data_IF_441491649715
#
_entry.id   IF_441491649715
#
_cell.length_a   1.000
_cell.length_b   1.000
_cell.length_c   1.000
_cell.angle_alpha   90.00
_cell.angle_beta   90.00
_cell.angle_gamma   90.00
#
_symmetry.space_group_name_H-M   'P 1'
#
loop_
_entity.id
_entity.type
_entity.pdbx_description
1 polymer ?
#
# COMPACT_ATOMS: atom_id res chain seq x y z
N UNK A 1 -0.92 -26.64 41.97
CA UNK A 1 -0.07 -25.86 42.09
C UNK A 1 0.49 -26.23 40.42
N UNK A 2 0.60 -25.45 39.28
CA UNK A 2 0.86 -25.16 38.39
C UNK A 2 1.37 -24.00 37.84
N UNK A 3 2.67 -23.65 37.98
CA UNK A 3 3.57 -22.35 37.17
C UNK A 3 2.85 -22.23 36.03
N UNK A 4 2.57 -21.42 35.76
CA UNK A 4 2.27 -20.52 34.30
C UNK A 4 3.94 -20.07 34.32
N UNK A 5 4.31 -20.73 32.73
CA UNK A 5 5.54 -19.74 32.66
C UNK A 5 5.25 -18.74 31.77
N UNK A 6 5.85 -17.57 31.77
CA UNK A 6 5.61 -15.89 31.64
C UNK A 6 6.98 -16.26 30.84
N UNK A 7 6.83 -16.37 29.60
CA UNK A 7 8.06 -16.14 28.90
C UNK A 7 7.92 -15.57 27.46
N UNK A 8 8.84 -14.83 27.05
CA UNK A 8 8.91 -14.13 26.01
C UNK A 8 8.31 -13.60 24.62
N UNK A 9 8.61 -12.02 25.26
CA UNK A 9 8.10 -11.06 24.28
C UNK A 9 8.99 -10.05 24.36
N UNK A 10 10.28 -10.42 24.12
CA UNK A 10 11.43 -9.18 24.17
C UNK A 10 12.19 -9.57 23.00
N UNK A 11 11.96 -9.72 21.81
CA UNK A 11 13.11 -10.12 21.10
C UNK A 11 12.90 -9.17 19.55
N UNK A 12 12.37 -8.22 19.27
CA UNK A 12 11.91 -7.49 18.11
C UNK A 12 12.41 -5.80 18.35
N UNK A 13 13.59 -5.72 19.24
CA UNK A 13 13.72 -4.18 19.23
C UNK A 13 15.15 -3.43 19.16
N UNK A 14 15.54 -4.99 18.74
CA UNK A 14 17.42 -5.08 19.20
C UNK A 14 18.13 -4.65 17.37
N UNK A 15 17.28 -4.15 16.65
CA UNK A 15 18.54 -3.82 15.11
C UNK A 15 18.04 -2.74 14.73
N UNK A 16 18.27 -1.62 15.40
CA UNK A 16 18.32 -0.01 15.20
C UNK A 16 19.78 0.72 15.37
N UNK A 17 20.40 -0.06 15.50
CA UNK A 17 21.66 0.49 15.02
C UNK A 17 22.43 0.24 13.50
N UNK A 18 21.65 0.86 12.80
CA UNK A 18 22.15 1.06 11.31
C UNK A 18 23.26 2.33 11.20
N UNK A 19 24.43 2.22 10.90
CA UNK A 19 25.13 3.14 11.06
C UNK A 19 25.05 4.75 9.99
N UNK A 20 24.97 5.28 10.61
CA UNK A 20 24.93 6.76 9.73
C UNK A 20 25.83 7.02 8.71
N UNK A 21 25.07 6.02 7.56
CA UNK A 21 25.62 6.99 6.80
C UNK A 21 25.18 7.83 5.83
N UNK A 22 25.93 8.80 5.27
CA UNK A 22 25.66 10.17 4.89
C UNK A 22 24.80 10.51 4.60
N UNK A 23 23.80 11.21 4.61
CA UNK A 23 22.83 11.77 4.29
C UNK A 23 22.34 12.54 3.31
N UNK A 24 23.81 13.16 2.42
CA UNK A 24 23.62 14.41 1.90
C UNK A 24 23.72 13.16 0.41
N UNK A 25 24.10 12.38 0.35
CA UNK A 25 24.37 11.65 -1.26
C UNK A 25 23.16 10.75 -1.49
N UNK A 26 21.85 10.46 -0.61
CA UNK A 26 20.75 9.61 -1.06
C UNK A 26 20.15 10.45 -2.34
N UNK A 27 19.08 9.36 -2.76
CA UNK A 27 18.03 9.67 -3.42
C UNK A 27 17.03 10.45 -2.82
N UNK A 28 16.26 11.39 -3.36
CA UNK A 28 15.06 11.80 -2.40
C UNK A 28 14.25 11.15 -1.74
N UNK A 29 13.71 11.34 -1.23
CA UNK A 29 12.45 10.67 -0.33
C UNK A 29 11.48 10.20 -1.13
N UNK A 30 10.87 9.12 -1.35
CA UNK A 30 10.22 8.55 -1.83
C UNK A 30 9.14 7.06 -1.39
N UNK A 31 7.98 7.66 -0.80
CA UNK A 31 7.06 6.67 -0.18
C UNK A 31 5.97 6.15 -1.14
N UNK A 32 5.28 4.84 -0.77
CA UNK A 32 4.51 4.52 -1.66
C UNK A 32 3.19 5.01 -1.14
N UNK A 33 3.19 5.37 -0.16
CA UNK A 33 2.12 6.42 0.52
C UNK A 33 2.16 7.79 -0.26
N UNK A 34 0.79 8.30 0.19
CA UNK A 34 -0.69 8.31 0.19
C UNK A 34 -1.50 7.42 -0.62
N UNK A 35 -1.09 7.54 -1.76
CA UNK A 35 -1.79 7.47 -3.16
C UNK A 35 -2.47 5.60 -3.14
N UNK A 36 -2.74 5.49 -4.44
CA UNK A 36 -3.12 4.04 -5.00
C UNK A 36 -2.02 3.74 -5.88
N UNK A 37 -2.00 5.15 -6.72
CA UNK A 37 -0.83 5.07 -7.80
C UNK A 37 0.49 4.65 -7.10
N UNK A 38 1.22 3.66 -7.17
CA UNK A 38 2.46 2.96 -6.50
C UNK A 38 3.80 3.99 -7.07
N UNK A 39 4.58 4.39 -6.43
CA UNK A 39 5.22 5.13 -7.24
C UNK A 39 6.47 4.45 -7.80
N UNK A 40 7.43 4.69 -8.76
CA UNK A 40 8.73 3.46 -9.66
C UNK A 40 9.52 3.83 -8.70
N UNK A 41 10.02 4.22 -7.98
CA UNK A 41 11.52 5.31 -7.22
C UNK A 41 11.58 3.77 -6.54
N UNK A 42 13.04 3.15 -6.00
CA UNK A 42 13.75 2.19 -5.10
C UNK A 42 14.54 2.66 -3.83
N UNK A 43 14.82 2.32 -2.92
CA UNK A 43 15.51 2.99 -2.16
C UNK A 43 16.55 2.18 -2.64
N UNK A 44 18.09 3.24 -1.99
CA UNK A 44 19.00 3.28 -1.79
C UNK A 44 19.68 1.77 -0.90
N UNK A 45 20.86 0.77 -1.60
CA UNK A 45 20.78 -0.36 -1.41
C UNK A 45 21.43 0.02 0.38
N UNK A 46 20.94 -1.22 1.40
CA UNK A 46 21.11 -1.08 2.34
C UNK A 46 20.42 -0.11 3.39
N UNK A 47 19.40 0.72 2.71
CA UNK A 47 18.41 1.33 3.79
C UNK A 47 17.18 0.98 3.65
N UNK A 48 16.88 0.79 4.91
CA UNK A 48 15.18 0.51 5.31
C UNK A 48 14.22 1.49 5.19
N UNK A 49 13.01 1.50 4.54
CA UNK A 49 11.68 2.23 4.38
C UNK A 49 10.71 1.62 5.28
N UNK A 50 10.22 2.25 6.12
CA UNK A 50 8.99 1.63 6.76
C UNK A 50 7.78 2.68 7.10
N UNK A 51 6.52 2.19 6.21
CA UNK A 51 5.72 2.97 5.85
C UNK A 51 4.42 2.17 6.82
N UNK A 52 3.54 3.27 7.48
CA UNK A 52 2.65 2.68 8.42
C UNK A 52 1.43 3.81 8.06
N UNK A 53 0.10 3.05 7.93
CA UNK A 53 -1.10 3.52 8.03
C UNK A 53 -1.68 3.42 9.13
N UNK A 54 -1.88 4.17 10.24
CA UNK A 54 -1.55 4.76 11.84
C UNK A 54 -3.19 4.20 11.58
N UNK A 55 -4.06 4.60 10.90
CA UNK A 55 -5.24 4.49 10.69
C UNK A 55 -5.84 4.60 9.43
N UNK A 56 -7.01 3.57 8.86
CA UNK A 56 -7.40 3.46 7.77
C UNK A 56 -8.93 3.11 7.99
N UNK A 57 -9.76 3.80 7.53
CA UNK A 57 -11.55 3.42 7.59
C UNK A 57 -11.90 3.65 6.35
N UNK A 58 -12.71 2.36 5.74
CA UNK A 58 -13.74 2.45 4.56
C UNK A 58 -14.69 2.37 4.85
N UNK A 59 -16.00 2.83 4.34
CA UNK A 59 -17.29 3.14 4.77
C UNK A 59 -17.85 2.69 3.39
N UNK A 60 -18.70 1.55 3.82
CA UNK A 60 -19.41 1.48 2.42
C UNK A 60 -20.81 1.23 2.72
N UNK A 61 -21.84 1.72 2.86
CA UNK A 61 -23.17 2.42 3.14
C UNK A 61 -23.98 2.59 1.70
N UNK A 62 -24.46 1.78 1.15
CA UNK A 62 -25.11 1.42 -0.24
C UNK A 62 -26.41 0.75 -0.11
N UNK A 63 -27.55 1.17 0.04
CA UNK A 63 -29.03 0.62 0.70
C UNK A 63 -28.97 -0.10 1.72
N UNK A 64 -29.32 -1.16 1.61
CA UNK A 64 -29.18 -1.70 2.92
C UNK A 64 -27.64 -2.14 3.84
N UNK A 65 -26.89 -2.16 2.85
CA UNK A 65 -24.95 -2.45 2.81
C UNK A 65 -24.95 -1.45 3.59
N UNK A 66 -24.44 -1.52 5.29
CA UNK A 66 -23.59 -0.99 6.07
C UNK A 66 -22.43 -1.82 6.70
N UNK A 67 -21.37 -1.55 6.20
CA UNK A 67 -20.01 -2.32 6.52
C UNK A 67 -19.14 -0.67 6.69
N UNK A 68 -18.70 -0.85 7.83
CA UNK A 68 -17.04 -0.17 8.33
C UNK A 68 -16.14 -1.03 8.28
N UNK A 69 -15.02 -0.94 7.46
CA UNK A 69 -13.39 -1.44 7.76
C UNK A 69 -12.67 -0.23 8.26
N UNK A 70 -11.56 -0.89 9.50
CA UNK A 70 -11.00 0.09 9.72
C UNK A 70 -9.54 -1.40 9.71
N UNK A 71 -8.56 -0.49 9.06
CA UNK A 71 -7.25 -1.13 9.66
C UNK A 71 -6.44 -0.18 10.36
N UNK A 72 -5.90 -0.63 11.10
CA UNK A 72 -4.86 -0.14 11.94
C UNK A 72 -3.65 -0.53 12.02
N UNK A 73 -2.50 0.76 12.08
CA UNK A 73 -1.00 -0.18 11.60
C UNK A 73 -0.47 -0.55 10.49
N UNK A 74 -1.63 -0.88 9.16
CA UNK A 74 -1.36 -1.44 8.26
C UNK A 74 0.37 -0.91 7.49
N UNK A 75 1.29 -2.15 7.97
CA UNK A 75 2.67 -1.51 7.28
C UNK A 75 3.16 -2.38 6.27
N UNK A 76 4.21 -1.88 6.05
CA UNK A 76 4.86 -1.93 4.98
C UNK A 76 6.60 -1.76 5.04
N UNK A 77 7.42 -2.81 4.98
CA UNK A 77 9.01 -2.96 5.35
C UNK A 77 9.88 -2.60 4.00
N UNK A 78 9.79 -1.95 3.23
CA UNK A 78 11.36 -1.83 2.34
C UNK A 78 12.34 -1.96 2.50
N UNK A 79 13.34 -2.70 1.58
CA UNK A 79 14.52 -2.79 1.55
C UNK A 79 15.31 -2.54 0.41
N UNK A 80 16.19 -1.26 0.45
CA UNK A 80 16.71 -1.61 -1.11
C UNK A 80 17.89 -2.47 -0.69
N UNK A 81 17.67 -3.49 -1.94
CA UNK A 81 18.88 -4.53 -1.81
C UNK A 81 19.92 -4.29 -3.01
N UNK A 82 20.01 -3.75 -4.04
CA UNK A 82 21.08 -3.02 -5.12
C UNK A 82 20.46 -1.25 -5.53
N UNK A 83 21.64 -1.17 -6.37
CA UNK A 83 20.89 0.19 -7.11
C UNK A 83 19.53 -0.29 -7.85
N UNK A 84 19.07 -1.04 -8.18
CA UNK A 84 17.87 -1.43 -9.13
C UNK A 84 16.82 -2.10 -8.39
N UNK A 85 17.16 -3.36 -7.45
CA UNK A 85 16.26 -4.11 -6.98
C UNK A 85 15.67 -3.43 -5.47
N UNK A 86 14.80 -3.89 -5.35
CA UNK A 86 14.11 -3.66 -4.15
C UNK A 86 12.99 -4.82 -3.79
N UNK A 87 13.57 -5.41 -1.95
CA UNK A 87 12.31 -6.30 -1.46
C UNK A 87 11.13 -5.45 -0.78
N UNK A 88 10.24 -6.12 -0.37
CA UNK A 88 9.05 -5.43 0.22
C UNK A 88 8.30 -6.76 1.08
N UNK A 89 8.03 -5.85 2.58
CA UNK A 89 6.80 -6.66 2.65
C UNK A 89 5.94 -5.98 3.70
N UNK A 90 4.52 -6.18 2.96
CA UNK A 90 3.75 -5.44 3.97
C UNK A 90 2.84 -6.30 5.07
N UNK A 91 2.01 -6.34 6.01
CA UNK A 91 1.05 -6.73 6.89
C UNK A 91 0.14 -5.64 7.37
N UNK A 92 -0.94 -6.48 7.59
CA UNK A 92 -2.47 -5.11 8.44
C UNK A 92 -2.40 -6.12 9.70
N UNK A 93 -1.64 -5.57 10.72
CA UNK A 93 -1.87 -6.76 12.42
C UNK A 93 -3.28 -6.63 13.00
N UNK A 94 -4.06 -5.00 12.73
CA UNK A 94 -5.39 -5.11 13.22
C UNK A 94 -6.36 -4.71 12.01
N UNK A 95 -7.60 -5.74 12.01
CA UNK A 95 -8.68 -5.14 11.17
C UNK A 95 -9.67 -5.60 11.86
N UNK A 96 -10.44 -4.15 11.72
CA UNK A 96 -11.96 -4.24 12.67
C UNK A 96 -13.15 -4.20 11.03
N UNK A 97 -14.37 -5.19 10.68
CA UNK A 97 -14.82 -5.36 9.87
C UNK A 97 -16.03 -5.18 10.71
N UNK A 98 -17.02 -4.31 10.41
CA UNK A 98 -18.43 -4.47 11.30
C UNK A 98 -19.42 -4.06 10.41
N UNK A 99 -20.21 -5.04 10.15
CA UNK A 99 -21.63 -5.07 9.51
C UNK A 99 -22.82 -4.97 10.21
N UNK A 100 -23.53 -4.13 10.23
CA UNK A 100 -24.59 -3.26 10.40
C UNK A 100 -25.63 -4.80 10.60
N UNK A 101 -25.87 -5.47 12.00
CA UNK A 101 -26.89 -6.83 11.64
C UNK A 101 -26.43 -7.62 12.20
N UNK A 102 -25.09 -7.76 11.65
CA UNK A 102 -24.07 -8.94 11.26
C UNK A 102 -23.19 -9.20 12.37
N UNK A 103 -23.26 -7.93 13.04
CA UNK A 103 -21.95 -8.30 14.14
C UNK A 103 -20.45 -7.62 13.87
N UNK A 104 -19.69 -7.83 14.12
CA UNK A 104 -17.97 -7.38 14.49
C UNK A 104 -17.27 -8.99 14.30
N UNK A 105 -16.21 -8.42 13.57
CA UNK A 105 -14.85 -9.45 13.46
C UNK A 105 -13.95 -8.39 13.65
N UNK A 106 -12.83 -8.79 14.36
CA UNK A 106 -11.44 -8.24 14.07
C UNK A 106 -10.38 -9.28 14.30
N UNK A 107 -9.65 -9.26 13.54
CA UNK A 107 -8.27 -9.62 13.37
C UNK A 107 -6.69 -9.61 12.45
N UNK A 108 -6.46 -10.14 11.98
CA UNK A 108 -5.30 -9.24 10.79
C UNK A 108 -5.62 -9.79 9.34
N UNK A 109 -4.91 -9.19 8.81
CA UNK A 109 -4.47 -9.40 6.93
C UNK A 109 -3.44 -10.24 6.71
N UNK A 110 -3.56 -10.97 5.57
CA UNK A 110 -2.51 -11.54 4.48
C UNK A 110 -1.36 -10.91 4.89
N UNK A 111 -0.69 -11.22 4.54
CA UNK A 111 0.80 -10.78 4.53
C UNK A 111 1.30 -10.76 2.73
N UNK A 112 2.16 -9.89 2.48
CA UNK A 112 2.57 -9.44 0.87
C UNK A 112 3.66 -9.47 0.90
N UNK A 113 4.65 -10.16 -0.17
CA UNK A 113 5.55 -9.97 -0.18
C UNK A 113 6.33 -9.71 -1.76
N UNK A 114 7.22 -8.92 -1.80
CA UNK A 114 7.40 -7.73 -3.16
C UNK A 114 8.66 -7.53 -3.33
N UNK A 115 9.45 -7.74 -4.86
CA UNK A 115 9.82 -7.12 -5.53
C UNK A 115 10.08 -6.09 -6.59
N UNK A 116 10.60 -5.03 -6.62
CA UNK A 116 10.37 -4.34 -7.45
C UNK A 116 11.84 -3.75 -8.08
N UNK A 117 11.86 -4.16 -9.07
CA UNK A 117 13.15 -3.46 -10.16
C UNK A 117 13.09 -1.98 -10.73
N UNK A 118 13.62 -1.56 -11.04
CA UNK A 118 14.07 -0.64 -11.35
C UNK A 118 14.23 -0.62 -13.46
N UNK A 119 13.49 -0.04 -14.18
CA UNK A 119 13.99 -0.55 -15.36
C UNK A 119 14.40 0.48 -16.04
N UNK A 120 14.18 1.76 -15.71
CA UNK A 120 14.96 2.71 -16.17
C UNK A 120 16.14 3.16 -15.15
N UNK A 121 17.04 4.30 -15.07
CA UNK A 121 17.95 4.66 -14.30
C UNK A 121 17.48 5.39 -13.42
N UNK A 122 17.45 4.96 -11.90
CA UNK A 122 16.69 5.27 -10.69
C UNK A 122 17.53 7.02 -10.44
N UNK A 123 18.49 6.81 -10.61
CA UNK A 123 19.64 7.88 -10.70
C UNK A 123 19.45 9.33 -11.57
N UNK A 124 18.64 9.12 -12.81
CA UNK A 124 18.51 10.48 -13.36
C UNK A 124 17.10 10.57 -13.04
N UNK A 125 16.93 12.18 -14.12
CA UNK A 125 15.85 12.86 -13.46
C UNK A 125 14.94 12.45 -15.05
N UNK A 126 14.00 12.81 -15.21
CA UNK A 126 13.07 12.61 -16.28
C UNK A 126 12.30 11.15 -16.03
N UNK A 127 11.36 10.45 -16.66
CA UNK A 127 10.24 9.87 -16.25
C UNK A 127 10.95 8.20 -16.45
N UNK A 128 10.24 8.06 -14.94
CA UNK A 128 10.84 6.30 -14.32
C UNK A 128 9.60 5.73 -14.43
N UNK A 129 10.27 4.69 -14.34
CA UNK A 129 9.30 2.70 -14.87
C UNK A 129 10.28 1.92 -13.79
N UNK A 130 9.35 1.11 -13.44
CA UNK A 130 9.47 0.05 -12.56
C UNK A 130 8.93 -1.55 -12.82
N UNK A 131 8.87 -2.41 -12.08
CA UNK A 131 8.84 -3.72 -12.46
C UNK A 131 8.44 -4.41 -11.04
N UNK A 132 7.09 -4.40 -10.53
CA UNK A 132 7.07 -5.22 -9.11
C UNK A 132 6.23 -6.19 -9.49
N UNK A 133 6.83 -7.53 -8.98
CA UNK A 133 6.19 -8.55 -8.75
C UNK A 133 5.68 -8.78 -6.81
N UNK A 134 4.38 -9.17 -6.51
CA UNK A 134 4.19 -9.86 -5.54
C UNK A 134 3.69 -10.91 -5.06
N UNK A 135 3.48 -11.28 -4.29
CA UNK A 135 3.07 -12.70 -3.86
C UNK A 135 2.06 -12.12 -2.19
N UNK A 136 0.94 -12.69 -2.30
CA UNK A 136 0.40 -12.20 -0.95
C UNK A 136 0.37 -14.26 -0.11
N UNK A 137 0.47 -14.28 1.18
CA UNK A 137 0.24 -15.34 1.94
C UNK A 137 -0.66 -15.32 2.47
N UNK A 138 -1.70 -16.85 2.74
CA UNK A 138 -2.87 -16.64 3.38
C UNK A 138 -2.99 -16.79 4.88
N UNK A 139 -2.21 -15.60 5.57
CA UNK A 139 -1.95 -15.90 6.89
C UNK A 139 -3.20 -14.64 7.71
N UNK A 140 -3.80 -14.27 7.03
CA UNK A 140 -5.41 -13.59 7.23
C UNK A 140 -5.81 -14.20 8.98
N UNK A 141 -6.74 -13.97 9.80
CA UNK A 141 -7.27 -14.27 10.86
C UNK A 141 -9.25 -14.10 10.67
N UNK A 142 -10.19 -15.09 11.00
CA UNK A 142 -11.22 -14.99 10.85
C UNK A 142 -11.55 -14.49 9.61
N UNK A 143 -11.57 -14.97 8.16
CA UNK A 143 -11.52 -14.64 7.24
C UNK A 143 -11.34 -13.02 6.36
N UNK A 144 -10.70 -12.40 7.17
CA UNK A 144 -9.98 -10.94 6.24
C UNK A 144 -9.08 -10.66 5.99
N UNK A 145 -8.67 -11.97 5.00
CA UNK A 145 -7.60 -11.96 3.93
C UNK A 145 -8.17 -12.84 2.50
N UNK A 146 -8.20 -13.50 1.75
CA UNK A 146 -8.26 -14.07 0.96
C UNK A 146 -8.44 -15.38 0.43
N UNK A 147 -7.73 -15.82 1.89
CA UNK A 147 -8.43 -17.29 2.16
C UNK A 147 -7.50 -18.19 0.78
N UNK A 148 -6.38 -17.66 0.61
CA UNK A 148 -5.45 -18.43 -0.25
C UNK A 148 -4.80 -18.00 -0.48
N UNK A 149 -3.50 -18.33 -1.33
CA UNK A 149 -2.29 -17.77 -2.00
C UNK A 149 -3.14 -17.49 -3.21
N UNK A 150 -2.39 -15.53 -3.19
CA UNK A 150 -2.83 -14.69 -4.53
C UNK A 150 -1.80 -14.01 -4.59
N UNK A 151 -1.57 -13.62 -5.89
CA UNK A 151 -0.69 -12.02 -6.28
C UNK A 151 -0.59 -11.53 -7.63
N UNK A 152 0.34 -10.70 -7.87
CA UNK A 152 0.29 -9.67 -8.99
C UNK A 152 1.39 -9.10 -9.35
N UNK A 153 1.41 -8.37 -10.68
CA UNK A 153 2.70 -7.70 -11.13
C UNK A 153 2.10 -6.54 -11.53
N UNK A 154 2.67 -5.57 -11.27
CA UNK A 154 2.46 -3.92 -11.22
C UNK A 154 3.54 -3.27 -11.93
N UNK A 155 3.48 -2.27 -12.68
CA UNK A 155 4.50 -1.71 -13.61
C UNK A 155 4.07 -0.07 -13.37
N UNK A 156 4.62 0.35 -12.57
CA UNK A 156 4.65 1.65 -11.81
C UNK A 156 5.44 2.57 -12.30
N UNK A 157 5.04 3.72 -12.68
CA UNK A 157 5.23 4.70 -13.83
C UNK A 157 4.97 6.43 -13.42
N UNK A 158 6.01 7.17 -13.62
CA UNK A 158 6.09 8.59 -13.01
C UNK A 158 6.60 9.14 -14.10
N UNK A 159 6.17 10.72 -14.62
CA UNK A 159 6.57 11.51 -15.64
C UNK A 159 6.73 12.77 -14.73
N UNK A 160 7.69 13.74 -14.83
CA UNK A 160 7.68 15.26 -14.58
C UNK A 160 7.04 15.69 -16.04
N UNK A 161 6.08 16.98 -15.26
CA UNK A 161 5.49 17.56 -16.32
C UNK A 161 5.67 19.06 -16.05
N UNK A 162 5.46 20.09 -17.43
CA UNK A 162 5.60 21.01 -17.00
C UNK A 162 4.53 22.09 -15.82
N UNK A 163 4.90 22.94 -15.09
CA UNK A 163 4.67 23.65 -14.21
C UNK A 163 4.94 22.91 -12.83
N UNK A 164 5.50 22.29 -12.67
CA UNK A 164 6.20 21.31 -11.27
C UNK A 164 5.05 20.39 -11.15
N UNK A 165 4.31 19.70 -11.99
CA UNK A 165 3.53 18.29 -11.86
C UNK A 165 4.56 17.73 -12.02
N UNK A 166 3.96 16.29 -12.11
CA UNK A 166 4.36 15.34 -11.61
C UNK A 166 3.39 14.37 -12.08
N UNK A 167 3.16 13.26 -13.32
CA UNK A 167 2.22 12.03 -13.22
C UNK A 167 3.00 11.25 -13.09
N UNK A 168 1.77 10.21 -12.64
CA UNK A 168 1.90 8.69 -12.20
C UNK A 168 0.95 7.81 -12.81
N UNK A 169 1.77 6.67 -12.99
CA UNK A 169 0.23 5.39 -13.52
C UNK A 169 0.90 4.20 -12.66
N UNK A 170 -0.10 4.02 -12.17
CA UNK A 170 -0.03 1.95 -11.94
C UNK A 170 -0.69 0.87 -12.00
N UNK A 171 -0.41 0.78 -13.53
CA UNK A 171 -1.33 -0.60 -13.90
C UNK A 171 -0.77 -1.64 -13.41
N UNK A 172 -1.83 -2.90 -12.92
CA UNK A 172 -1.42 -3.87 -12.00
C UNK A 172 -2.49 -5.20 -13.03
N UNK A 173 -1.70 -6.45 -12.50
CA UNK A 173 -2.61 -7.46 -12.94
C UNK A 173 -2.68 -8.73 -12.14
N UNK A 174 -3.92 -9.26 -11.42
CA UNK A 174 -3.42 -10.27 -10.00
C UNK A 174 -4.04 -11.46 -10.66
N UNK A 175 -3.63 -12.68 -9.72
CA UNK A 175 -4.77 -13.64 -9.75
C UNK A 175 -4.64 -13.93 -8.44
N UNK A 176 -6.13 -13.54 -8.62
CA UNK A 176 -7.11 -13.83 -7.06
C UNK A 176 -7.84 -14.92 -6.87
N UNK A 177 -7.79 -15.76 -5.65
CA UNK A 177 -8.40 -16.47 -5.29
C UNK A 177 -10.39 -16.90 -5.83
N UNK A 178 -10.92 -17.55 -6.38
CA UNK A 178 -12.13 -17.15 -6.37
C UNK A 178 -12.98 -17.23 -4.83
N UNK A 179 -13.83 -15.86 -5.19
CA UNK A 179 -14.63 -15.97 -3.74
C UNK A 179 -15.47 -17.28 -3.21
N UNK A 180 -16.32 -17.96 -4.31
CA UNK A 180 -16.34 -19.11 -3.98
C UNK A 180 -15.88 -20.61 -5.12
N UNK A 181 -16.13 -21.75 -4.25
CA UNK A 181 -15.33 -22.61 -4.76
C UNK A 181 -13.78 -23.04 -4.72
N UNK A 182 -13.19 -23.43 -5.68
CA UNK A 182 -11.90 -23.68 -5.94
C UNK A 182 -11.45 -22.64 -7.36
N UNK A 183 -10.37 -22.93 -7.26
CA UNK A 183 -9.22 -22.08 -8.82
C UNK A 183 -9.02 -20.67 -8.05
N UNK A 184 -8.71 -19.79 -9.54
CA UNK A 184 -8.12 -18.67 -9.82
C UNK A 184 -9.14 -17.83 -10.32
N UNK A 185 -9.10 -16.50 -10.41
CA UNK A 185 -9.18 -15.45 -11.57
C UNK A 185 -8.33 -14.60 -11.95
N UNK A 186 -8.57 -13.73 -12.93
CA UNK A 186 -7.67 -12.94 -12.96
C UNK A 186 -8.65 -11.41 -12.67
N UNK A 187 -7.72 -10.28 -11.92
CA UNK A 187 -8.62 -8.82 -11.71
C UNK A 187 -7.22 -8.42 -12.38
N UNK A 188 -7.87 -6.66 -12.55
CA UNK A 188 -6.94 -5.54 -13.37
C UNK A 188 -7.18 -4.43 -12.88
N UNK A 189 -5.90 -4.31 -11.52
CA UNK A 189 -6.50 -2.38 -11.77
C UNK A 189 -5.55 -1.64 -11.63
N UNK A 190 -5.83 -0.46 -11.24
CA UNK A 190 -4.66 0.82 -11.52
C UNK A 190 -4.87 1.67 -11.05
N UNK A 191 -4.08 2.97 -11.05
CA UNK A 191 -4.23 4.23 -10.45
C UNK A 191 -3.56 5.06 -11.76
N UNK A 192 -4.14 6.30 -11.63
CA UNK A 192 -3.25 7.44 -12.57
C UNK A 192 -3.86 8.95 -11.56
N UNK A 193 -2.37 9.45 -11.42
CA UNK A 193 -2.42 10.22 -10.83
C UNK A 193 -1.68 11.67 -10.90
N UNK A 194 -2.15 12.77 -10.74
CA UNK A 194 -1.69 14.06 -10.89
C UNK A 194 -1.07 14.39 -9.84
N UNK A 195 -0.12 14.90 -9.43
CA UNK A 195 0.62 15.26 -8.04
C UNK A 195 1.57 16.98 -8.09
N UNK A 196 1.57 17.69 -7.26
CA UNK A 196 2.27 18.53 -7.48
C UNK A 196 2.94 19.12 -6.03
N UNK A 197 4.35 19.54 -6.26
CA UNK A 197 5.33 19.71 -4.78
C UNK A 197 5.25 21.19 -4.27
N UNK A 198 4.57 21.64 -3.25
CA UNK A 198 4.69 22.97 -2.60
C UNK A 198 5.73 23.06 -1.43
N UNK A 199 6.96 23.18 -1.26
CA UNK A 199 7.79 23.33 -0.34
C UNK A 199 7.82 21.90 0.15
N UNK A 200 7.60 22.18 1.43
CA UNK A 200 7.62 20.69 2.11
C UNK A 200 6.50 19.42 1.65
N UNK A 201 5.56 20.38 1.36
CA UNK A 201 4.39 19.64 1.05
C UNK A 201 4.15 19.20 -0.26
N UNK A 202 3.21 18.21 -0.52
CA UNK A 202 3.20 16.94 -1.87
C UNK A 202 1.24 17.36 -1.54
N UNK A 203 0.55 17.95 -3.02
CA UNK A 203 -0.45 17.43 -2.78
C UNK A 203 -1.29 16.51 -4.21
N UNK A 204 -1.71 16.02 -4.35
CA UNK A 204 -2.48 14.97 -4.98
C UNK A 204 -3.47 14.63 -5.50
N UNK A 205 -4.33 14.42 -6.70
CA UNK A 205 -5.48 13.29 -7.21
C UNK A 205 -4.98 12.81 -7.91
N UNK A 206 -6.26 11.51 -7.74
CA UNK A 206 -5.86 10.24 -7.84
C UNK A 206 -7.19 9.37 -9.12
N UNK A 207 -7.33 9.11 -10.05
CA UNK A 207 -8.29 8.15 -10.54
C UNK A 207 -7.90 6.90 -10.45
N UNK A 208 -8.60 5.45 -9.71
CA UNK A 208 -8.19 4.46 -9.39
C UNK A 208 -9.13 3.64 -10.14
N UNK A 209 -9.12 2.56 -10.90
CA UNK A 209 -10.05 1.41 -11.41
C UNK A 209 -9.87 -0.05 -11.13
N UNK A 210 -11.15 -0.88 -10.96
CA UNK A 210 -10.43 -2.38 -10.82
C UNK A 210 -12.18 -3.42 -11.51
N UNK A 211 -11.04 -4.02 -12.51
CA UNK A 211 -11.94 -5.07 -13.04
C UNK A 211 -11.65 -6.21 -12.65
N UNK A 212 -13.12 -7.04 -11.94
CA UNK A 212 -12.31 -8.24 -11.27
C UNK A 212 -13.27 -9.06 -11.86
N UNK A 213 -12.70 -10.57 -12.14
CA UNK A 213 -13.27 -11.13 -13.17
C UNK A 213 -14.20 -12.53 -12.35
N UNK A 214 -14.49 -12.36 -11.00
CA UNK A 214 -14.81 -13.92 -10.01
C UNK A 214 -15.95 -14.14 -10.91
N UNK A 215 -15.32 -15.74 -11.15
CA UNK A 215 -16.92 -16.00 -11.71
C UNK A 215 -18.55 -16.78 -10.80
N UNK A 216 -17.53 -16.00 -9.38
CA UNK A 216 -19.07 -16.07 -9.05
C UNK A 216 -20.09 -14.83 -8.82
N UNK A 217 -19.08 -13.96 -9.25
CA UNK A 217 -20.11 -12.47 -9.43
C UNK A 217 -18.99 -11.05 -10.07
N UNK A 218 -18.65 -11.19 -11.19
CA UNK A 218 -18.00 -9.77 -11.68
C UNK A 218 -18.31 -8.46 -11.07
N UNK A 219 -17.25 -8.02 -10.12
CA UNK A 219 -17.08 -6.41 -9.87
C UNK A 219 -16.68 -5.63 -10.50
N UNK A 220 -16.70 -4.16 -10.62
CA UNK A 220 -16.16 -2.88 -11.34
C UNK A 220 -16.76 -2.11 -9.92
N UNK A 221 -15.18 -1.55 -9.53
CA UNK A 221 -14.82 -0.51 -8.77
C UNK A 221 -13.85 0.48 -9.36
N UNK A 222 -14.53 2.16 -8.97
CA UNK A 222 -13.83 2.72 -9.79
C UNK A 222 -13.84 4.22 -8.06
N UNK A 223 -12.65 4.91 -8.02
CA UNK A 223 -12.53 6.22 -6.69
C UNK A 223 -12.06 7.32 -7.77
N UNK A 224 -12.44 8.34 -6.61
CA UNK A 224 -11.35 9.64 -7.08
C UNK A 224 -10.67 9.99 -6.31
N UNK A 225 -9.42 10.45 -5.74
CA UNK A 225 -8.69 10.33 -4.88
C UNK A 225 -8.08 11.62 -4.76
N UNK A 226 -8.04 12.40 -3.21
CA UNK A 226 -7.23 13.04 -2.63
C UNK A 226 -5.84 12.99 -1.89
N UNK A 227 -4.82 13.19 -2.23
CA UNK A 227 -3.84 12.37 -1.36
C UNK A 227 -3.07 14.08 -0.60
N UNK A 228 -2.29 13.92 0.28
CA UNK A 228 -1.48 15.26 0.96
C UNK A 228 -0.41 14.41 1.49
N UNK A 229 0.76 14.81 1.28
CA UNK A 229 1.79 14.34 2.14
C UNK A 229 2.74 15.74 2.13
N UNK A 230 3.57 15.20 4.19
CA UNK A 230 4.08 16.31 4.37
C UNK A 230 5.65 15.67 4.68
N UNK A 231 6.96 16.81 4.14
CA UNK A 231 7.81 15.83 4.73
C UNK A 231 8.40 16.56 5.60
N UNK A 232 9.15 16.22 6.95
CA UNK A 232 9.85 16.61 8.02
C UNK A 232 11.37 16.32 7.89
N UNK A 233 12.03 17.03 7.32
CA UNK A 233 13.38 16.74 7.34
C UNK A 233 13.42 16.13 5.89
N UNK A 234 14.61 15.30 6.06
CA UNK A 234 14.98 14.69 4.50
C UNK A 234 13.95 13.10 4.95
N UNK A 235 13.83 12.59 5.88
CA UNK A 235 13.64 11.18 6.16
C UNK A 235 12.57 10.63 6.64
N UNK A 236 11.31 11.44 6.90
CA UNK A 236 10.33 11.39 7.55
C UNK A 236 9.18 12.45 6.56
N UNK A 237 8.24 11.04 6.30
CA UNK A 237 6.74 11.86 5.45
C UNK A 237 5.83 11.62 6.79
N UNK A 238 4.81 12.39 6.77
CA UNK A 238 3.52 12.58 7.25
C UNK A 238 2.22 12.73 6.45
N UNK A 239 1.83 11.91 6.28
CA UNK A 239 0.40 11.55 4.67
C UNK A 239 -1.05 11.10 5.22
N UNK A 240 -1.86 11.78 4.72
CA UNK A 240 -3.09 11.38 4.52
C UNK A 240 -3.74 11.46 3.21
N UNK A 241 -5.25 10.57 3.18
CA UNK A 241 -5.56 10.97 1.92
C UNK A 241 -7.79 11.14 2.10
N UNK A 242 -8.31 10.90 1.14
CA UNK A 242 -9.64 11.19 1.03
C UNK A 242 -9.41 10.05 -0.01
N UNK A 243 -10.46 8.72 -0.16
CA UNK A 243 -11.23 8.06 -1.16
C UNK A 243 -12.61 8.50 -1.54
N UNK A 244 -13.26 8.89 -2.59
CA UNK A 244 -14.45 8.56 -3.17
C UNK A 244 -14.85 8.05 -4.06
N UNK A 245 -15.89 6.88 -3.58
CA UNK A 245 -16.27 5.62 -5.04
C UNK A 245 -17.37 6.48 -6.25
N UNK A 246 -16.60 5.87 -7.17
CA UNK A 246 -17.64 6.53 -8.27
C UNK A 246 -18.60 5.80 -8.95
N UNK A 247 -19.16 4.72 -8.14
CA UNK A 247 -20.48 3.19 -8.42
C UNK A 247 -20.50 3.11 -7.28
N UNK A 248 -21.53 2.07 -7.66
CA UNK A 248 -22.23 1.49 -6.58
C UNK A 248 -21.64 0.19 -5.85
N UNK A 249 -20.70 -0.49 -6.39
CA UNK A 249 -20.23 -1.65 -6.10
C UNK A 249 -18.31 -0.93 -5.29
N UNK A 250 -18.17 -0.09 -5.28
CA UNK A 250 -17.25 0.93 -4.67
C UNK A 250 -17.28 1.23 -3.43
N UNK A 251 -16.81 0.72 -2.29
CA UNK A 251 -17.04 1.64 -0.90
C UNK A 251 -17.23 3.11 -1.14
N UNK A 252 -18.55 3.45 -0.83
CA UNK A 252 -18.45 5.41 -0.48
C UNK A 252 -17.58 6.12 -0.13
N UNK A 253 -16.90 6.33 0.99
CA UNK A 253 -15.44 6.75 1.18
C UNK A 253 -14.55 6.23 2.16
N UNK A 254 -13.19 6.13 1.85
CA UNK A 254 -12.09 5.66 2.57
C UNK A 254 -11.59 6.96 2.82
N UNK A 255 -10.81 7.31 4.14
CA UNK A 255 -10.20 8.04 5.04
C UNK A 255 -9.08 7.62 5.79
N UNK A 256 -7.74 8.12 5.59
CA UNK A 256 -6.52 7.36 6.40
C UNK A 256 -5.29 8.77 6.47
N UNK A 257 -4.57 7.97 7.30
CA UNK A 257 -3.61 9.04 7.84
C UNK A 257 -2.22 7.60 8.08
N UNK A 258 -1.21 8.18 7.34
CA UNK A 258 0.16 7.46 7.79
C UNK A 258 1.64 8.52 7.96
N UNK A 259 2.32 7.83 8.50
CA UNK A 259 3.72 7.89 8.06
C UNK A 259 4.76 7.35 7.32
N UNK A 260 5.88 7.33 7.03
CA UNK A 260 7.08 7.07 6.35
C UNK A 260 7.91 7.62 6.76
N UNK A 261 8.96 6.46 7.64
CA UNK A 261 10.25 6.90 7.88
C UNK A 261 11.51 5.76 7.09
N UNK A 262 11.92 6.50 7.03
CA UNK A 262 13.99 5.86 6.41
C UNK A 262 14.92 5.62 7.30
N UNK A 263 15.43 4.73 7.22
CA UNK A 263 17.10 4.41 8.08
C UNK A 263 17.88 3.72 7.10
#
# INVERSE_FOLDING_TARGET
>A
MNRVQTGAAIGALALLAATAAHADDLRPFCADRPGKATPPCILDAGHVQIETALADAVFNHHGATHEDLYAIAATEVRLGLTRRLEAEVAWTPVIVDRVRGAGQVTGSGDATFGLRLSLTDPDKDGPQVSAQGFVNAPTATHHLGEGGWSGGFRAPMTAPLPGGLTLGASPEVDVVRNGHGHGTHAAVNGAVSLSRGFGDNTLGVELWGLEDEDPSGHSHQATFDLTAARMIGKILQLDAGLNFGLNRQTPNTEAYVGVSRRF
#
